data_IF_021964496418
#
_entry.id   IF_021964496418
#
_cell.length_a   1.000
_cell.length_b   1.000
_cell.length_c   1.000
_cell.angle_alpha   90.00
_cell.angle_beta   90.00
_cell.angle_gamma   90.00
#
_symmetry.space_group_name_H-M   'P 1'
#
loop_
_entity.id
_entity.type
_entity.pdbx_description
1 polymer ?
#
# COMPACT_ATOMS: atom_id res chain seq x y z
N UNK A 1 -52.92 31.93 -25.08
CA UNK A 1 -52.22 30.82 -25.49
C UNK A 1 -52.57 30.06 -24.34
N UNK A 2 -53.62 29.14 -24.79
CA UNK A 2 -53.79 28.08 -24.19
C UNK A 2 -53.04 26.64 -23.27
N UNK A 3 -53.15 26.17 -22.14
CA UNK A 3 -52.20 26.03 -21.53
C UNK A 3 -53.13 24.54 -21.45
N UNK A 4 -52.67 23.45 -21.79
CA UNK A 4 -53.23 22.47 -21.36
C UNK A 4 -52.18 21.23 -20.62
N UNK A 5 -52.52 20.57 -20.05
CA UNK A 5 -52.32 19.81 -19.01
C UNK A 5 -52.20 18.41 -19.39
N UNK A 6 -51.43 17.51 -19.28
CA UNK A 6 -51.84 15.96 -19.42
C UNK A 6 -51.29 15.47 -17.96
N UNK A 7 -51.67 14.23 -17.37
CA UNK A 7 -52.00 14.02 -16.07
C UNK A 7 -50.49 13.01 -16.06
N UNK A 8 -50.06 12.29 -14.74
CA UNK A 8 -49.11 10.93 -14.01
C UNK A 8 -49.91 9.90 -14.90
N UNK A 9 -48.99 8.33 -14.79
CA UNK A 9 -49.48 7.17 -14.18
C UNK A 9 -48.47 7.01 -13.50
N UNK A 10 -48.87 6.83 -12.24
CA UNK A 10 -48.52 5.37 -11.50
C UNK A 10 -48.76 3.96 -11.73
N UNK A 11 -47.40 3.19 -11.31
CA UNK A 11 -47.52 1.66 -10.60
C UNK A 11 -47.15 0.57 -11.31
N UNK A 12 -45.62 0.02 -10.65
CA UNK A 12 -45.41 -1.11 -10.51
C UNK A 12 -44.69 -1.76 -9.64
N UNK A 13 -45.49 -1.71 -8.62
CA UNK A 13 -45.28 -3.07 -7.44
C UNK A 13 -44.74 -4.60 -8.10
N UNK A 14 -44.45 -4.94 -7.35
CA UNK A 14 -43.61 -6.67 -7.34
C UNK A 14 -43.15 -7.25 -6.39
N UNK A 15 -44.06 -8.05 -5.78
CA UNK A 15 -43.94 -8.75 -4.38
C UNK A 15 -42.89 -9.97 -4.79
N UNK A 16 -42.28 -10.51 -4.09
CA UNK A 16 -42.03 -11.89 -3.15
C UNK A 16 -41.92 -12.93 -3.95
N UNK A 17 -40.93 -14.09 -3.25
CA UNK A 17 -40.95 -15.21 -2.67
C UNK A 17 -39.25 -16.04 -2.70
N UNK A 18 -39.02 -16.11 -1.20
CA UNK A 18 -38.66 -17.21 -0.31
C UNK A 18 -38.13 -18.23 -1.34
N UNK A 19 -37.40 -19.50 0.00
CA UNK A 19 -37.08 -20.80 -0.16
C UNK A 19 -36.14 -21.34 -0.47
N UNK A 20 -34.75 -22.15 0.12
CA UNK A 20 -35.18 -22.95 0.41
C UNK A 20 -33.80 -23.75 1.09
N UNK A 21 -34.17 -24.32 2.21
CA UNK A 21 -33.41 -25.54 3.46
C UNK A 21 -31.96 -26.50 2.79
N UNK A 22 -31.20 -26.51 3.00
CA UNK A 22 -30.78 -28.14 3.39
C UNK A 22 -29.69 -28.24 4.70
N UNK A 23 -30.29 -29.25 5.38
CA UNK A 23 -30.01 -29.58 6.53
C UNK A 23 -29.02 -31.27 6.13
N UNK A 24 -28.05 -31.54 6.64
CA UNK A 24 -27.77 -33.04 6.96
C UNK A 24 -25.95 -32.94 7.95
N UNK A 25 -26.79 -33.44 8.95
CA UNK A 25 -26.39 -34.62 9.90
C UNK A 25 -24.69 -35.45 9.80
N UNK A 26 -23.90 -35.68 10.92
CA UNK A 26 -23.45 -36.56 12.06
C UNK A 26 -22.59 -37.55 11.27
N UNK A 27 -21.46 -37.53 11.89
CA UNK A 27 -21.02 -38.79 12.74
C UNK A 27 -19.70 -38.90 13.43
N UNK A 28 -20.18 -39.81 14.69
CA UNK A 28 -19.11 -39.76 15.47
C UNK A 28 -18.03 -40.84 15.78
N UNK A 29 -17.05 -40.70 15.98
CA UNK A 29 -16.26 -41.86 16.56
C UNK A 29 -15.33 -42.05 17.84
N UNK A 30 -15.04 -43.01 18.29
CA UNK A 30 -14.93 -43.70 19.91
C UNK A 30 -13.19 -43.63 20.10
N UNK A 31 -13.17 -43.26 21.42
CA UNK A 31 -12.25 -43.32 22.43
C UNK A 31 -11.43 -44.59 22.37
N UNK A 32 -10.16 -45.10 22.65
CA UNK A 32 -9.50 -45.93 23.43
C UNK A 32 -8.52 -45.53 24.41
N UNK A 33 -8.10 -46.43 25.22
CA UNK A 33 -7.38 -46.14 26.18
C UNK A 33 -5.87 -46.86 26.23
N UNK A 34 -4.48 -46.30 26.79
CA UNK A 34 -3.61 -47.02 26.72
C UNK A 34 -2.70 -46.26 27.93
N UNK A 35 -2.37 -47.28 28.91
CA UNK A 35 -1.89 -47.31 30.37
C UNK A 35 -0.66 -47.27 29.99
N UNK A 36 0.27 -46.90 30.46
CA UNK A 36 1.60 -46.79 30.87
C UNK A 36 2.59 -46.17 32.12
N UNK A 37 3.29 -47.67 32.83
CA UNK A 37 3.66 -47.48 34.14
C UNK A 37 5.68 -46.88 34.40
N UNK A 38 5.77 -46.06 34.94
CA UNK A 38 6.66 -45.56 35.38
C UNK A 38 8.06 -46.05 35.85
N UNK A 39 9.16 -46.10 35.49
CA UNK A 39 10.66 -46.82 35.70
C UNK A 39 11.99 -45.89 36.14
N UNK A 40 12.45 -45.78 37.08
CA UNK A 40 12.91 -45.07 37.74
C UNK A 40 14.31 -44.71 37.34
N UNK A 41 14.99 -44.03 37.27
CA UNK A 41 15.89 -43.04 37.37
C UNK A 41 17.32 -43.49 37.00
N UNK A 42 17.78 -44.63 38.03
CA UNK A 42 19.04 -45.29 38.42
C UNK A 42 19.54 -46.03 36.99
N UNK A 43 18.85 -46.25 36.12
CA UNK A 43 19.08 -47.31 35.27
C UNK A 43 19.76 -46.52 33.83
N UNK A 44 20.18 -45.20 33.91
CA UNK A 44 19.70 -44.65 32.58
C UNK A 44 21.60 -43.83 32.60
N UNK A 45 22.48 -43.76 33.51
CA UNK A 45 23.73 -43.49 33.41
C UNK A 45 24.49 -44.65 33.21
N UNK A 46 24.18 -45.89 33.17
CA UNK A 46 24.86 -47.13 32.93
C UNK A 46 24.74 -47.46 31.13
N UNK A 47 23.42 -47.26 30.64
CA UNK A 47 23.10 -47.14 29.37
C UNK A 47 23.82 -46.57 28.34
N UNK A 48 24.24 -44.76 29.09
CA UNK A 48 25.67 -44.42 27.66
C UNK A 48 26.86 -45.19 27.93
N UNK A 49 27.38 -45.56 29.05
CA UNK A 49 28.66 -46.10 29.62
C UNK A 49 28.71 -46.75 28.40
N UNK A 50 27.79 -47.90 28.85
CA UNK A 50 27.51 -49.17 27.76
C UNK A 50 27.74 -48.81 26.44
N UNK A 51 26.85 -47.95 25.87
CA UNK A 51 26.93 -47.83 23.95
C UNK A 51 27.94 -46.98 24.34
N UNK A 52 28.71 -45.99 24.65
CA UNK A 52 30.07 -45.75 24.28
C UNK A 52 31.17 -46.38 24.61
N UNK A 53 31.20 -47.41 25.42
CA UNK A 53 31.99 -48.68 25.35
C UNK A 53 32.03 -49.44 24.72
N UNK A 54 30.68 -49.46 23.34
CA UNK A 54 30.64 -50.24 22.09
C UNK A 54 31.25 -49.62 20.69
N UNK A 55 31.83 -48.41 21.49
CA UNK A 55 32.41 -47.38 20.15
C UNK A 55 31.41 -46.67 19.55
N UNK A 56 30.19 -46.41 19.61
CA UNK A 56 29.01 -45.69 19.70
C UNK A 56 29.29 -44.04 19.96
N UNK A 57 29.24 -43.36 19.06
CA UNK A 57 29.28 -42.22 19.55
C UNK A 57 27.82 -41.64 20.21
N UNK A 58 27.43 -41.61 21.64
CA UNK A 58 26.66 -41.76 22.28
C UNK A 58 26.00 -40.40 21.76
N UNK A 59 26.81 -39.20 21.11
CA UNK A 59 25.89 -38.18 20.83
C UNK A 59 25.73 -37.52 19.30
N UNK A 60 26.22 -38.61 18.67
CA UNK A 60 25.39 -38.70 17.36
C UNK A 60 23.71 -38.38 17.17
N UNK A 61 23.24 -36.99 16.45
CA UNK A 61 21.76 -37.19 16.51
C UNK A 61 21.45 -38.33 15.86
N UNK A 62 21.83 -39.01 15.17
CA UNK A 62 20.66 -40.57 14.39
C UNK A 62 21.16 -41.40 16.20
N UNK A 63 21.33 -41.38 16.72
CA UNK A 63 21.87 -42.65 17.94
C UNK A 63 20.64 -41.83 19.03
N UNK A 64 20.88 -40.24 19.03
CA UNK A 64 20.09 -39.96 19.49
C UNK A 64 18.71 -40.06 19.49
N UNK A 65 18.10 -40.32 18.31
CA UNK A 65 16.88 -40.17 17.77
C UNK A 65 16.58 -41.17 18.47
N UNK A 66 17.25 -42.62 17.74
CA UNK A 66 16.80 -44.02 18.40
C UNK A 66 16.68 -44.08 19.81
N UNK A 67 18.16 -43.76 20.53
CA UNK A 67 17.34 -44.20 22.03
C UNK A 67 16.43 -42.97 22.49
N UNK A 68 15.90 -42.01 22.36
CA UNK A 68 14.64 -41.46 22.21
C UNK A 68 13.53 -42.34 22.21
N UNK A 69 13.15 -43.11 21.04
CA UNK A 69 12.38 -43.95 20.34
C UNK A 69 12.09 -44.96 21.12
N UNK A 70 13.19 -45.33 22.53
CA UNK A 70 13.41 -46.80 22.43
C UNK A 70 12.87 -46.41 23.99
N UNK A 71 12.33 -45.18 24.46
CA UNK A 71 11.81 -44.44 25.71
C UNK A 71 12.95 -44.56 26.54
N UNK A 72 14.57 -44.61 26.29
CA UNK A 72 15.26 -44.10 27.30
C UNK A 72 15.23 -42.77 27.72
N UNK A 73 14.82 -42.31 28.74
CA UNK A 73 14.69 -40.66 28.71
C UNK A 73 16.72 -40.16 29.45
N UNK A 74 16.41 -39.10 28.24
CA UNK A 74 17.34 -38.49 28.37
C UNK A 74 18.12 -37.57 29.81
N UNK A 75 18.62 -37.84 29.82
CA UNK A 75 19.19 -36.56 30.83
C UNK A 75 19.54 -35.44 30.26
N UNK A 76 17.96 -34.66 30.45
CA UNK A 76 17.82 -33.03 30.26
C UNK A 76 19.32 -32.18 30.54
N UNK A 77 19.73 -31.71 29.49
CA UNK A 77 20.88 -31.05 29.77
C UNK A 77 20.49 -30.00 30.90
N UNK A 78 21.99 -30.00 31.47
CA UNK A 78 21.32 -28.50 33.14
C UNK A 78 21.45 -27.63 32.32
N UNK A 79 20.43 -26.83 33.17
CA UNK A 79 19.97 -25.47 32.89
C UNK A 79 21.51 -24.57 32.26
N UNK A 80 22.40 -24.89 32.60
CA UNK A 80 24.18 -24.35 32.58
C UNK A 80 24.80 -24.88 30.89
N UNK A 81 24.21 -26.56 30.53
CA UNK A 81 25.03 -26.63 29.41
C UNK A 81 24.11 -26.02 28.16
N UNK A 82 22.94 -25.62 28.31
CA UNK A 82 22.09 -25.19 27.75
C UNK A 82 21.87 -24.16 27.09
N UNK A 83 22.62 -23.14 28.04
CA UNK A 83 22.69 -21.69 28.65
C UNK A 83 24.10 -21.58 27.42
N UNK A 84 25.42 -22.39 28.07
CA UNK A 84 26.23 -22.57 27.63
C UNK A 84 26.02 -22.97 25.59
N UNK A 85 25.04 -23.74 25.28
CA UNK A 85 24.82 -24.08 23.86
C UNK A 85 24.56 -23.55 23.10
N UNK A 86 23.46 -22.15 23.66
CA UNK A 86 22.90 -21.30 23.25
C UNK A 86 23.87 -19.96 23.06
N UNK A 87 24.78 -19.34 24.06
CA UNK A 87 25.72 -18.89 23.71
C UNK A 87 26.83 -19.32 22.57
N UNK A 88 27.52 -20.52 22.46
CA UNK A 88 28.15 -21.15 21.01
C UNK A 88 27.52 -20.63 20.57
N UNK A 89 26.14 -21.25 19.83
CA UNK A 89 25.37 -21.02 18.98
C UNK A 89 25.56 -19.46 18.21
N UNK A 90 24.92 -18.36 19.16
CA UNK A 90 25.10 -17.18 18.94
C UNK A 90 26.77 -16.50 18.30
N UNK A 91 27.85 -17.30 19.36
CA UNK A 91 28.90 -16.68 18.95
C UNK A 91 29.13 -17.16 17.49
N UNK A 92 28.81 -18.50 16.97
CA UNK A 92 29.30 -19.12 15.46
C UNK A 92 28.69 -18.39 14.63
N UNK A 93 26.89 -18.15 14.53
CA UNK A 93 26.15 -18.15 13.82
C UNK A 93 25.60 -16.43 13.50
N UNK A 94 26.00 -15.62 14.52
CA UNK A 94 25.14 -14.90 14.25
C UNK A 94 26.54 -13.26 14.67
N UNK A 95 27.46 -13.73 15.20
CA UNK A 95 28.75 -12.57 15.14
C UNK A 95 29.65 -12.98 13.98
N UNK A 96 29.75 -11.62 12.88
CA UNK A 96 30.50 -11.89 11.63
C UNK A 96 31.82 -11.90 12.12
N UNK A 97 32.16 -11.08 13.07
CA UNK A 97 33.58 -10.30 13.12
C UNK A 97 34.36 -11.70 14.40
N UNK A 98 35.51 -11.71 13.30
CA UNK A 98 36.24 -12.85 13.74
C UNK A 98 37.28 -12.70 15.32
N UNK A 99 37.80 -11.41 15.30
CA UNK A 99 37.89 -10.69 16.49
C UNK A 99 36.93 -11.09 17.87
N UNK A 100 35.78 -10.80 17.46
CA UNK A 100 35.01 -10.23 18.48
C UNK A 100 33.97 -11.85 18.77
N UNK A 101 34.37 -12.99 17.87
CA UNK A 101 33.90 -13.90 18.28
C UNK A 101 35.39 -14.92 19.06
N UNK A 102 36.50 -14.48 18.73
CA UNK A 102 37.65 -14.71 19.70
C UNK A 102 37.43 -14.22 21.35
N UNK A 103 36.77 -12.98 21.47
CA UNK A 103 36.79 -12.06 22.29
C UNK A 103 35.72 -13.16 23.28
N UNK A 104 34.60 -13.72 22.80
CA UNK A 104 33.45 -13.81 23.64
C UNK A 104 33.90 -15.19 23.97
N UNK A 105 34.60 -16.66 23.08
CA UNK A 105 34.99 -17.45 23.31
C UNK A 105 36.19 -18.11 24.48
N UNK A 106 37.21 -16.70 24.42
CA UNK A 106 37.61 -16.29 25.71
C UNK A 106 36.80 -16.19 26.63
N UNK A 107 35.55 -15.32 26.96
CA UNK A 107 35.09 -15.01 27.82
C UNK A 107 34.09 -16.30 28.38
N UNK A 108 33.60 -17.62 27.27
CA UNK A 108 33.27 -18.68 27.80
C UNK A 108 33.92 -19.47 28.10
N UNK A 109 35.16 -19.51 27.83
CA UNK A 109 36.18 -20.61 28.28
C UNK A 109 37.18 -20.63 29.35
N UNK A 110 36.06 -19.31 30.15
CA UNK A 110 36.84 -19.31 31.58
C UNK A 110 36.24 -20.03 32.64
N UNK A 111 37.38 -20.58 33.70
CA UNK A 111 36.77 -21.59 34.23
C UNK A 111 36.07 -21.23 35.26
N UNK A 112 35.17 -21.61 35.37
CA UNK A 112 34.15 -21.49 36.45
C UNK A 112 32.98 -20.69 36.71
N UNK A 113 32.04 -20.87 35.68
CA UNK A 113 30.81 -19.76 35.32
C UNK A 113 29.57 -19.81 36.23
N UNK A 114 29.60 -19.14 37.20
CA UNK A 114 28.35 -18.77 37.72
C UNK A 114 27.05 -18.70 36.41
N UNK A 115 25.95 -19.12 37.19
CA UNK A 115 24.61 -18.71 35.78
C UNK A 115 24.44 -17.38 35.90
N UNK A 116 24.89 -16.39 36.69
CA UNK A 116 25.19 -14.95 36.32
C UNK A 116 26.04 -14.62 35.67
N UNK A 117 27.11 -15.30 35.31
CA UNK A 117 28.35 -14.92 33.93
C UNK A 117 27.77 -15.31 32.50
N UNK A 118 26.89 -16.56 33.25
CA UNK A 118 26.52 -17.07 31.52
C UNK A 118 25.48 -15.94 30.83
N UNK A 119 24.30 -15.92 31.85
CA UNK A 119 23.37 -14.71 31.48
C UNK A 119 23.65 -13.21 31.14
N UNK A 120 24.86 -12.91 32.02
CA UNK A 120 25.77 -11.72 31.09
C UNK A 120 26.50 -11.91 29.67
N UNK A 121 27.03 -13.14 29.79
CA UNK A 121 27.32 -13.04 28.19
C UNK A 121 26.67 -13.04 27.37
N UNK A 122 25.60 -14.15 27.53
CA UNK A 122 24.50 -13.92 26.54
C UNK A 122 23.68 -12.70 26.07
N UNK A 123 24.13 -11.85 27.41
CA UNK A 123 23.05 -10.81 27.37
C UNK A 123 24.00 -9.86 26.25
N UNK A 124 25.29 -10.08 26.56
CA UNK A 124 26.30 -8.98 25.70
C UNK A 124 26.30 -9.22 24.10
N UNK A 125 26.16 -10.67 23.75
CA UNK A 125 25.94 -11.41 22.62
C UNK A 125 24.67 -10.89 22.17
N UNK A 126 23.68 -10.57 22.51
CA UNK A 126 22.40 -10.11 22.08
C UNK A 126 22.51 -8.38 21.68
N UNK A 127 23.41 -7.66 23.10
CA UNK A 127 23.50 -6.51 22.45
C UNK A 127 24.38 -6.33 21.24
N UNK A 128 25.53 -7.13 20.71
CA UNK A 128 26.40 -6.80 19.96
C UNK A 128 25.32 -7.14 18.86
N UNK A 129 24.36 -8.04 18.96
CA UNK A 129 23.69 -8.71 17.31
C UNK A 129 22.65 -7.75 17.50
N UNK A 130 22.52 -6.87 17.87
CA UNK A 130 20.94 -5.54 18.31
C UNK A 130 19.58 -6.35 18.41
N UNK A 131 19.89 -7.46 18.93
CA UNK A 131 18.27 -8.50 19.13
C UNK A 131 18.27 -8.43 20.94
N UNK A 132 18.17 -7.24 21.19
CA UNK A 132 17.37 -7.18 23.27
C UNK A 132 16.49 -7.79 23.11
N UNK A 133 15.96 -8.63 23.96
CA UNK A 133 15.11 -9.49 24.63
C UNK A 133 14.08 -7.87 25.33
N UNK A 134 13.25 -7.77 24.92
CA UNK A 134 12.68 -6.13 25.73
C UNK A 134 11.98 -6.78 26.56
N UNK A 135 12.71 -5.84 27.71
CA UNK A 135 12.41 -5.89 29.07
C UNK A 135 10.99 -5.50 28.85
N UNK A 136 9.66 -5.72 29.52
CA UNK A 136 8.19 -4.76 29.67
C UNK A 136 8.72 -3.66 30.45
N UNK A 137 8.50 -2.65 29.48
CA UNK A 137 8.82 -1.44 30.35
C UNK A 137 6.84 -1.20 30.77
N UNK A 138 6.99 -0.94 32.01
CA UNK A 138 5.82 -0.67 32.87
C UNK A 138 4.91 0.55 32.05
N UNK A 139 4.02 0.34 31.55
CA UNK A 139 2.73 1.79 30.98
C UNK A 139 2.28 2.05 31.99
N UNK A 140 3.05 3.36 32.54
CA UNK A 140 2.24 4.44 33.10
C UNK A 140 2.30 6.05 32.70
N UNK A 141 1.63 6.31 31.78
CA UNK A 141 1.65 7.83 31.41
C UNK A 141 -0.20 8.05 30.79
N UNK A 142 -0.56 8.38 31.40
CA UNK A 142 -2.20 8.95 31.33
C UNK A 142 -1.54 9.92 30.27
N UNK A 143 -1.60 9.92 28.90
CA UNK A 143 -1.44 11.02 28.09
C UNK A 143 -3.04 11.23 27.14
N UNK A 144 -3.82 11.89 27.91
CA UNK A 144 -5.23 12.24 27.42
C UNK A 144 -4.68 14.02 27.28
N UNK A 145 -4.28 13.91 26.29
CA UNK A 145 -3.95 15.45 25.67
C UNK A 145 -5.21 15.20 24.51
N UNK A 146 -5.99 16.60 24.15
CA UNK A 146 -6.80 16.87 23.61
C UNK A 146 -6.13 17.49 21.87
N UNK A 147 -5.95 15.87 21.27
CA UNK A 147 -5.45 15.65 20.04
C UNK A 147 -7.09 15.78 19.43
N UNK A 148 -6.99 16.84 17.95
CA UNK A 148 -8.74 16.19 16.87
C UNK A 148 -8.37 15.08 16.46
N UNK A 149 -9.31 14.60 17.14
CA UNK A 149 -9.66 13.12 16.41
C UNK A 149 -8.91 13.19 14.90
N UNK A 150 -8.39 12.50 14.87
CA UNK A 150 -7.57 12.49 13.14
C UNK A 150 -8.82 12.29 12.11
N UNK A 151 -9.19 13.16 11.44
CA UNK A 151 -9.72 12.53 10.16
C UNK A 151 -9.97 11.36 9.87
N UNK A 152 -10.60 10.40 9.87
CA UNK A 152 -10.84 8.99 9.13
C UNK A 152 -10.23 8.96 7.74
N UNK A 153 -9.36 8.67 6.91
CA UNK A 153 -9.11 8.68 6.13
C UNK A 153 -9.91 7.99 5.10
N UNK A 154 -11.04 8.37 4.62
CA UNK A 154 -11.55 7.88 3.71
C UNK A 154 -10.96 7.10 2.38
N UNK A 155 -11.04 6.02 2.69
CA UNK A 155 -10.66 5.06 1.11
C UNK A 155 -11.02 5.65 0.44
N UNK A 156 -10.32 5.84 -1.17
CA UNK A 156 -10.78 6.69 -1.95
C UNK A 156 -11.49 5.47 -2.82
N UNK A 157 -12.57 5.96 -3.10
CA UNK A 157 -14.12 5.49 -3.71
C UNK A 157 -13.09 4.97 -5.35
N UNK A 158 -12.55 4.32 -5.79
CA UNK A 158 -12.92 3.75 -7.40
C UNK A 158 -14.33 4.37 -8.15
N UNK A 159 -14.10 4.90 -8.56
CA UNK A 159 -15.13 5.06 -10.01
C UNK A 159 -14.69 3.68 -11.00
N UNK A 160 -16.47 3.23 -11.11
CA UNK A 160 -16.70 2.61 -12.13
C UNK A 160 -15.70 2.73 -13.71
N UNK A 161 -14.94 1.93 -13.85
CA UNK A 161 -14.18 1.98 -15.11
C UNK A 161 -15.07 3.18 -16.33
N UNK A 162 -15.92 2.69 -16.76
CA UNK A 162 -16.81 3.60 -17.82
C UNK A 162 -17.18 4.32 -17.22
N UNK A 163 -17.68 5.21 -15.95
CA UNK A 163 -17.14 6.47 -15.28
C UNK A 163 -15.47 7.55 -15.97
N UNK A 164 -14.51 6.55 -15.84
CA UNK A 164 -13.30 7.07 -15.95
C UNK A 164 -13.34 7.16 -17.46
N UNK A 165 -13.65 6.48 -18.22
CA UNK A 165 -13.63 6.77 -19.54
C UNK A 165 -14.38 7.47 -20.51
N UNK A 166 -15.70 7.68 -19.96
CA UNK A 166 -16.41 8.72 -19.99
C UNK A 166 -16.14 10.46 -19.47
N UNK A 167 -15.18 10.23 -18.06
CA UNK A 167 -14.69 11.59 -17.71
C UNK A 167 -13.17 11.69 -19.12
N UNK A 168 -12.69 11.05 -19.21
CA UNK A 168 -11.72 11.07 -19.69
C UNK A 168 -12.17 11.68 -22.05
N UNK A 169 -12.83 11.24 -22.21
CA UNK A 169 -13.48 11.38 -23.66
C UNK A 169 -14.44 12.99 -23.23
N UNK A 170 -14.98 13.23 -22.28
CA UNK A 170 -15.94 14.58 -21.90
C UNK A 170 -14.71 15.41 -22.17
N UNK A 171 -13.34 15.22 -21.49
CA UNK A 171 -12.19 16.20 -21.26
C UNK A 171 -11.58 16.43 -22.42
N UNK A 172 -11.13 15.94 -23.44
CA UNK A 172 -10.91 15.64 -24.94
C UNK A 172 -11.70 16.39 -25.23
N UNK A 173 -13.21 15.76 -25.46
CA UNK A 173 -13.84 16.91 -26.54
C UNK A 173 -14.74 18.39 -25.92
N UNK A 174 -14.24 18.31 -24.55
CA UNK A 174 -14.42 19.55 -23.91
C UNK A 174 -12.92 20.60 -24.67
N UNK A 175 -11.86 20.05 -24.32
CA UNK A 175 -10.98 20.87 -24.69
C UNK A 175 -11.00 21.11 -26.61
N UNK A 176 -11.23 20.22 -27.56
CA UNK A 176 -11.14 20.15 -28.84
C UNK A 176 -12.09 21.86 -29.13
N UNK A 177 -13.72 21.62 -28.38
CA UNK A 177 -14.60 23.02 -29.04
C UNK A 177 -14.37 24.09 -27.95
N UNK A 178 -13.46 23.97 -27.10
CA UNK A 178 -12.59 25.13 -27.01
C UNK A 178 -11.36 25.32 -27.40
N UNK A 179 -11.07 24.84 -28.39
CA UNK A 179 -9.91 25.10 -29.17
C UNK A 179 -8.62 25.26 -28.80
N UNK A 180 -8.15 24.26 -27.64
CA UNK A 180 -7.26 24.24 -26.56
C UNK A 180 -6.14 23.45 -27.65
N UNK A 181 -6.77 22.24 -27.96
CA UNK A 181 -6.16 21.19 -28.96
C UNK A 181 -6.65 21.05 -30.20
N UNK A 182 -5.97 20.85 -31.34
CA UNK A 182 -6.51 21.27 -32.67
C UNK A 182 -7.60 20.10 -32.88
N UNK A 183 -8.73 20.44 -33.41
CA UNK A 183 -9.79 19.16 -33.98
C UNK A 183 -9.07 18.44 -35.02
N UNK A 184 -9.56 17.05 -35.10
CA UNK A 184 -9.05 16.57 -36.43
C UNK A 184 -9.13 17.29 -37.50
N UNK A 185 -10.12 18.57 -37.65
CA UNK A 185 -10.41 18.90 -38.96
C UNK A 185 -9.22 20.07 -39.13
N UNK A 186 -8.43 20.83 -38.24
CA UNK A 186 -7.42 21.58 -38.33
C UNK A 186 -5.92 20.95 -38.87
N UNK A 187 -5.94 19.48 -38.24
CA UNK A 187 -4.64 18.80 -38.03
C UNK A 187 -3.70 18.93 -39.82
N UNK A 188 -4.55 19.53 -40.62
CA UNK A 188 -4.05 19.76 -41.78
C UNK A 188 -3.26 20.80 -42.30
N UNK A 189 -3.07 21.74 -41.31
CA UNK A 189 -2.74 23.23 -41.36
C UNK A 189 -1.57 22.92 -40.85
N UNK A 190 -0.73 22.62 -39.77
CA UNK A 190 0.36 22.78 -39.32
C UNK A 190 1.49 21.89 -39.16
N UNK A 191 1.57 20.77 -40.27
CA UNK A 191 2.51 20.15 -40.28
C UNK A 191 4.18 20.58 -40.25
N UNK A 192 4.02 21.52 -40.43
CA UNK A 192 5.74 22.14 -40.35
C UNK A 192 6.22 23.20 -38.96
N UNK A 193 5.40 22.91 -38.10
CA UNK A 193 5.85 23.60 -36.61
C UNK A 193 6.57 22.39 -35.76
N UNK A 194 7.48 22.20 -35.81
CA UNK A 194 8.33 21.80 -34.03
C UNK A 194 8.24 21.44 -33.17
N UNK A 195 9.33 20.17 -33.60
CA UNK A 195 8.86 19.08 -31.97
C UNK A 195 8.85 19.36 -30.52
N UNK A 196 8.38 20.38 -30.33
CA UNK A 196 8.25 21.04 -28.93
C UNK A 196 6.53 20.24 -28.42
N UNK A 197 6.54 20.19 -27.28
CA UNK A 197 5.30 19.68 -26.40
C UNK A 197 4.39 21.12 -27.51
N UNK A 198 3.27 21.03 -26.87
CA UNK A 198 2.22 21.61 -27.35
C UNK A 198 1.65 22.54 -26.55
N UNK A 199 2.11 23.82 -26.83
CA UNK A 199 1.93 25.17 -25.96
C UNK A 199 0.80 25.20 -25.27
N UNK A 200 0.36 24.95 -24.42
CA UNK A 200 -1.07 24.66 -24.26
C UNK A 200 -1.29 25.86 -23.77
N UNK A 201 -2.49 27.02 -25.30
CA UNK A 201 -2.84 28.59 -25.15
C UNK A 201 -3.72 28.24 -23.40
N UNK A 202 -3.75 29.43 -23.01
CA UNK A 202 -4.19 30.28 -22.28
C UNK A 202 -6.16 29.86 -21.93
N UNK A 203 -6.44 29.38 -20.88
CA UNK A 203 -7.80 29.65 -20.89
C UNK A 203 -8.48 30.69 -20.90
N UNK A 204 -9.70 30.79 -21.55
CA UNK A 204 -10.65 31.82 -22.13
C UNK A 204 -11.79 31.74 -21.43
N UNK A 205 -12.04 32.86 -21.00
CA UNK A 205 -13.93 32.99 -20.43
C UNK A 205 -14.21 33.76 -20.95
N UNK A 206 -16.12 34.13 -21.21
CA UNK A 206 -16.90 35.03 -21.71
C UNK A 206 -16.60 35.76 -21.25
N UNK A 207 -16.73 36.99 -21.98
CA UNK A 207 -16.69 38.24 -22.01
C UNK A 207 -17.68 38.45 -21.11
N UNK A 208 -17.69 39.56 -20.15
CA UNK A 208 -18.80 40.48 -19.24
C UNK A 208 -19.64 41.07 -20.39
N UNK A 209 -19.50 41.44 -21.40
CA UNK A 209 -20.11 42.46 -22.66
C UNK A 209 -21.38 41.03 -23.35
N UNK A 210 -20.53 39.96 -23.57
CA UNK A 210 -21.29 38.65 -24.02
C UNK A 210 -22.47 38.32 -23.01
N UNK A 211 -22.15 38.01 -22.01
CA UNK A 211 -22.95 37.71 -20.52
C UNK A 211 -24.11 38.80 -20.72
N UNK A 212 -23.73 40.28 -20.91
CA UNK A 212 -24.71 41.25 -20.52
C UNK A 212 -25.99 41.26 -22.05
N UNK A 213 -25.58 41.01 -23.14
CA UNK A 213 -26.08 41.09 -24.16
C UNK A 213 -27.26 39.92 -24.66
N UNK A 214 -26.54 38.71 -23.95
CA UNK A 214 -27.17 37.56 -23.60
C UNK A 214 -28.26 37.67 -22.78
N UNK A 215 -28.24 37.90 -21.75
CA UNK A 215 -29.15 38.32 -20.42
C UNK A 215 -30.46 39.08 -21.13
N UNK A 216 -29.98 40.09 -22.09
CA UNK A 216 -31.22 41.05 -22.60
C UNK A 216 -31.43 40.15 -24.14
N UNK A 217 -31.00 38.90 -24.48
CA UNK A 217 -31.53 38.26 -25.42
C UNK A 217 -30.82 38.76 -27.02
N UNK A 218 -29.72 39.49 -26.53
CA UNK A 218 -29.19 40.27 -28.03
C UNK A 218 -27.97 39.37 -28.38
N UNK A 219 -27.66 38.35 -28.20
CA UNK A 219 -26.31 37.54 -28.18
C UNK A 219 -26.87 36.12 -28.24
N UNK A 220 -26.29 35.61 -29.05
CA UNK A 220 -26.45 34.41 -29.55
C UNK A 220 -25.87 33.24 -28.11
N UNK A 221 -26.17 32.65 -27.48
CA UNK A 221 -25.57 31.87 -26.17
C UNK A 221 -24.57 30.88 -26.96
N UNK A 222 -24.07 30.45 -25.30
CA UNK A 222 -23.28 28.85 -26.13
C UNK A 222 -23.69 28.20 -27.06
N UNK A 223 -22.63 28.28 -27.97
CA UNK A 223 -22.79 27.21 -29.48
C UNK A 223 -21.64 26.54 -29.74
N UNK A 224 -21.65 25.39 -30.19
CA UNK A 224 -20.76 24.31 -30.84
C UNK A 224 -19.32 24.98 -31.68
N UNK A 225 -20.14 26.30 -32.16
CA UNK A 225 -19.02 26.73 -32.94
C UNK A 225 -18.02 28.39 -32.47
N UNK A 226 -19.11 28.26 -31.21
CA UNK A 226 -18.20 29.76 -30.54
C UNK A 226 -18.47 28.89 -28.76
N UNK A 227 -18.10 27.67 -28.64
CA UNK A 227 -18.40 27.38 -27.52
C UNK A 227 -16.81 27.95 -26.60
N UNK A 228 -17.31 28.61 -25.43
CA UNK A 228 -16.85 29.47 -24.65
C UNK A 228 -17.57 29.09 -23.61
N UNK A 229 -16.26 28.82 -22.10
CA UNK A 229 -17.07 28.64 -21.08
C UNK A 229 -17.22 29.88 -19.93
N UNK A 230 -17.55 30.51 -19.01
CA UNK A 230 -17.54 31.19 -17.51
C UNK A 230 -17.04 30.68 -16.62
N UNK A 231 -15.68 30.80 -16.53
CA UNK A 231 -14.50 30.43 -15.50
C UNK A 231 -14.42 31.32 -14.37
N UNK A 232 -15.26 32.68 -14.57
CA UNK A 232 -14.52 33.47 -13.37
C UNK A 232 -15.78 33.25 -12.74
N UNK A 233 -17.09 33.33 -12.77
CA UNK A 233 -18.44 33.18 -12.22
C UNK A 233 -18.71 32.07 -11.16
N UNK A 234 -17.75 31.01 -11.41
CA UNK A 234 -17.86 29.49 -10.61
C UNK A 234 -18.37 28.60 -11.63
N UNK A 235 -18.70 27.55 -10.81
CA UNK A 235 -19.01 26.16 -11.58
C UNK A 235 -20.83 26.37 -11.94
N UNK A 236 -21.45 27.22 -11.78
CA UNK A 236 -22.98 26.67 -11.84
C UNK A 236 -23.82 28.05 -12.02
N UNK A 237 -22.81 28.48 -13.04
CA UNK A 237 -23.30 29.77 -13.54
C UNK A 237 -24.48 29.79 -14.46
N UNK A 238 -25.58 30.47 -14.92
CA UNK A 238 -26.79 30.74 -15.98
C UNK A 238 -25.82 30.43 -17.38
N UNK A 239 -24.75 30.59 -17.73
CA UNK A 239 -24.11 30.36 -19.37
C UNK A 239 -23.13 29.35 -18.62
N UNK A 240 -22.86 28.69 -18.26
CA UNK A 240 -22.46 26.75 -18.04
C UNK A 240 -23.26 26.43 -18.23
N UNK A 241 -24.40 26.28 -17.36
CA UNK A 241 -25.69 25.61 -17.79
C UNK A 241 -26.46 25.31 -19.10
N UNK A 242 -26.19 26.52 -19.39
CA UNK A 242 -26.38 26.69 -20.94
C UNK A 242 -25.34 26.04 -21.80
N UNK A 243 -24.35 25.82 -21.94
CA UNK A 243 -23.04 25.42 -22.52
C UNK A 243 -23.24 23.98 -22.03
N UNK A 244 -23.48 23.47 -21.24
CA UNK A 244 -23.77 21.91 -20.91
C UNK A 244 -24.45 21.58 -21.50
N UNK A 245 -25.59 22.11 -21.96
CA UNK A 245 -26.87 21.49 -22.72
C UNK A 245 -26.64 21.07 -24.03
N UNK A 246 -25.55 22.49 -24.42
CA UNK A 246 -24.91 22.34 -25.89
C UNK A 246 -23.82 21.41 -25.98
N UNK A 247 -23.16 21.16 -25.05
CA UNK A 247 -22.14 19.70 -25.22
C UNK A 247 -22.97 18.65 -25.05
N UNK A 248 -23.67 18.56 -24.53
CA UNK A 248 -24.44 16.90 -23.79
C UNK A 248 -25.00 16.88 -25.47
N UNK A 249 -25.93 17.66 -26.11
CA UNK A 249 -26.16 17.19 -27.27
C UNK A 249 -25.39 17.31 -28.36
N UNK A 250 -24.10 17.70 -28.37
CA UNK A 250 -22.73 17.46 -29.38
C UNK A 250 -22.23 16.17 -28.94
N UNK A 251 -22.00 15.81 -27.68
CA UNK A 251 -21.27 14.79 -27.55
C UNK A 251 -22.15 13.59 -27.47
N UNK A 252 -23.56 13.40 -27.08
CA UNK A 252 -24.66 12.03 -27.64
C UNK A 252 -24.80 12.38 -29.17
N UNK A 253 -24.77 13.24 -30.06
CA UNK A 253 -24.80 13.14 -31.15
C UNK A 253 -23.87 12.25 -32.07
N UNK A 254 -22.36 12.62 -31.20
CA UNK A 254 -21.44 11.72 -31.52
C UNK A 254 -20.90 10.55 -30.99
N UNK A 255 -21.63 10.65 -30.09
CA UNK A 255 -21.40 9.08 -28.89
C UNK A 255 -22.24 8.76 -27.99
N UNK A 256 -23.48 7.96 -28.98
CA UNK A 256 -24.91 7.79 -28.75
C UNK A 256 -24.79 6.40 -27.89
N UNK A 257 -23.58 5.88 -26.72
CA UNK A 257 -23.95 5.06 -25.97
C UNK A 257 -23.84 5.65 -24.51
N UNK A 258 -24.02 7.13 -24.97
CA UNK A 258 -23.48 7.54 -23.47
C UNK A 258 -25.32 8.51 -23.40
N UNK A 259 -25.61 8.25 -22.02
CA UNK A 259 -26.44 9.23 -21.32
C UNK A 259 -26.40 10.55 -20.89
N UNK A 260 -27.70 11.15 -21.25
CA UNK A 260 -27.42 13.20 -21.41
C UNK A 260 -27.24 13.13 -19.71
N UNK A 261 -27.75 12.49 -18.74
CA UNK A 261 -27.34 13.13 -17.50
C UNK A 261 -25.87 12.53 -16.64
N UNK A 262 -25.35 11.67 -17.25
CA UNK A 262 -23.99 10.67 -17.24
C UNK A 262 -23.03 11.84 -17.61
N UNK A 263 -23.39 12.36 -18.83
CA UNK A 263 -22.41 12.94 -19.97
C UNK A 263 -22.64 14.35 -19.44
N UNK A 264 -23.49 15.20 -18.70
CA UNK A 264 -23.46 16.84 -18.13
C UNK A 264 -23.10 16.47 -16.48
N UNK A 265 -23.02 15.44 -16.18
CA UNK A 265 -22.46 15.81 -14.06
C UNK A 265 -20.57 14.95 -14.89
N UNK A 266 -20.20 14.48 -15.52
CA UNK A 266 -18.83 14.14 -15.87
C UNK A 266 -18.48 15.88 -16.74
N UNK A 267 -19.64 16.42 -17.48
CA UNK A 267 -18.66 17.89 -17.74
C UNK A 267 -18.80 18.99 -17.22
N UNK A 268 -20.09 18.98 -15.68
CA UNK A 268 -19.87 20.09 -14.72
C UNK A 268 -18.69 19.71 -13.72
N UNK A 269 -18.45 18.21 -13.68
CA UNK A 269 -17.04 17.88 -12.67
C UNK A 269 -15.70 18.46 -13.88
N UNK A 270 -15.94 18.73 -14.96
CA UNK A 270 -14.61 19.05 -15.81
C UNK A 270 -14.62 20.83 -15.45
N UNK A 271 -15.66 21.14 -15.20
CA UNK A 271 -15.91 22.81 -15.33
C UNK A 271 -15.28 23.20 -14.24
N UNK A 272 -15.59 22.29 -12.96
CA UNK A 272 -14.90 22.60 -11.51
C UNK A 272 -13.56 22.26 -11.77
N UNK A 273 -13.02 21.66 -12.50
CA UNK A 273 -11.41 21.52 -12.32
C UNK A 273 -11.22 22.97 -13.47
N UNK A 274 -11.71 23.47 -14.69
CA UNK A 274 -11.17 24.16 -15.48
C UNK A 274 -11.44 25.86 -14.45
N UNK A 275 -11.95 26.05 -14.00
CA UNK A 275 -12.08 26.94 -12.82
C UNK A 275 -10.96 27.52 -12.49
N UNK A 276 -10.48 26.03 -11.34
CA UNK A 276 -9.23 26.15 -10.50
C UNK A 276 -8.20 26.46 -11.61
N UNK A 277 -8.20 25.68 -12.59
CA UNK A 277 -6.85 25.92 -13.49
C UNK A 277 -6.86 27.34 -13.91
N UNK A 278 -8.14 27.75 -14.59
CA UNK A 278 -8.64 29.26 -14.48
C UNK A 278 -7.89 30.19 -13.35
N UNK A 279 -8.27 29.89 -12.06
CA UNK A 279 -7.49 30.83 -11.16
C UNK A 279 -6.31 31.00 -10.77
N UNK A 280 -6.04 29.75 -11.50
CA UNK A 280 -4.39 29.73 -11.34
C UNK A 280 -3.82 30.03 -11.96
N UNK A 281 -4.08 30.05 -13.46
CA UNK A 281 -3.71 30.83 -15.08
C UNK A 281 -3.32 32.38 -14.52
N UNK A 282 -2.18 32.62 -14.72
CA UNK A 282 -1.19 33.81 -14.42
C UNK A 282 -1.27 34.29 -13.21
N UNK A 283 -0.95 33.14 -12.04
CA UNK A 283 -0.61 33.37 -10.72
C UNK A 283 0.94 32.50 -10.64
N UNK A 284 1.49 33.05 -11.10
CA UNK A 284 3.33 32.52 -10.96
C UNK A 284 3.26 32.08 -8.89
N UNK A 285 3.40 30.68 -9.52
CA UNK A 285 3.60 29.84 -8.07
C UNK A 285 4.90 30.65 -7.61
N UNK A 286 4.98 30.59 -6.16
CA UNK A 286 5.97 31.15 -5.25
C UNK A 286 6.79 30.06 -5.31
N UNK A 287 7.93 30.33 -4.39
CA UNK A 287 8.97 29.12 -4.72
C UNK A 287 8.32 28.45 -3.34
N UNK A 288 7.92 28.83 -2.58
CA UNK A 288 7.56 28.24 -1.61
C UNK A 288 5.99 27.04 -1.88
N UNK A 289 5.30 27.89 -2.48
CA UNK A 289 4.27 26.82 -3.07
C UNK A 289 4.79 25.46 -4.20
N UNK A 290 5.72 25.91 -5.05
CA UNK A 290 6.18 24.67 -5.42
C UNK A 290 6.83 23.65 -4.40
N UNK A 291 7.79 24.20 -3.21
CA UNK A 291 8.28 23.30 -2.46
C UNK A 291 7.52 22.20 -1.97
N UNK A 292 6.16 23.17 -1.05
CA UNK A 292 4.83 22.65 -0.57
C UNK A 292 4.41 21.72 -1.37
N UNK A 293 3.97 21.83 -2.59
CA UNK A 293 3.50 20.96 -3.59
C UNK A 293 4.38 19.64 -3.65
N UNK A 294 5.70 19.78 -4.08
CA UNK A 294 6.49 19.02 -4.01
C UNK A 294 6.81 17.97 -2.80
N UNK A 295 6.57 18.66 -1.74
CA UNK A 295 6.67 18.27 -0.54
C UNK A 295 5.40 17.07 -0.34
N UNK A 296 4.25 17.63 -0.35
CA UNK A 296 3.12 17.04 -0.44
C UNK A 296 3.05 15.92 -1.31
N UNK A 297 3.41 16.31 -2.90
CA UNK A 297 3.64 14.44 -3.44
C UNK A 297 4.27 13.38 -3.31
N UNK A 298 5.91 14.15 -2.22
CA UNK A 298 6.55 13.03 -2.07
C UNK A 298 6.04 12.67 -0.41
N UNK A 299 5.14 13.20 0.10
CA UNK A 299 4.36 12.62 1.56
C UNK A 299 3.33 11.34 1.01
N UNK A 300 2.30 11.70 -0.34
CA UNK A 300 1.63 10.95 -1.14
C UNK A 300 2.05 9.37 -1.41
N UNK A 301 3.47 9.50 -2.00
CA UNK A 301 4.20 8.66 -2.67
C UNK A 301 4.64 7.59 -1.38
N UNK A 302 5.12 7.95 -0.31
CA UNK A 302 5.19 7.44 1.21
C UNK A 302 4.32 6.75 1.28
N UNK A 303 2.85 7.23 1.77
CA UNK A 303 2.02 7.19 2.49
C UNK A 303 1.10 5.92 1.02
N UNK A 304 1.33 6.08 0.05
CA UNK A 304 0.55 5.01 -0.94
C UNK A 304 1.67 3.78 -1.12
N UNK A 305 2.63 3.93 -1.04
CA UNK A 305 3.86 2.60 -0.37
C UNK A 305 3.87 2.16 0.78
N UNK A 306 3.44 2.58 1.93
CA UNK A 306 2.92 2.18 3.30
C UNK A 306 1.95 1.06 2.82
N UNK A 307 0.67 1.74 2.32
CA UNK A 307 -0.35 1.08 2.47
C UNK A 307 -0.45 -0.42 1.34
N UNK A 308 0.66 -0.35 -0.03
CA UNK A 308 0.81 -1.18 -0.37
C UNK A 308 1.59 -2.59 0.67
N UNK A 309 2.08 -1.95 1.13
CA UNK A 309 2.98 -2.96 2.08
C UNK A 309 2.53 -3.79 3.14
N UNK A 310 1.39 -2.71 3.62
CA UNK A 310 0.96 -2.82 4.86
C UNK A 310 -0.56 -4.25 4.17
N UNK A 311 -0.99 -3.88 3.01
CA UNK A 311 -2.40 -4.63 2.69
C UNK A 311 -1.04 -6.16 1.92
N UNK A 312 -0.04 -5.88 1.59
CA UNK A 312 0.49 -7.24 1.16
C UNK A 312 0.87 -8.00 2.20
N UNK A 313 0.88 -7.51 3.54
CA UNK A 313 1.41 -7.99 4.88
C UNK A 313 -0.03 -9.05 5.13
N UNK A 314 -1.00 -7.84 5.39
CA UNK A 314 -2.30 -9.17 5.66
C UNK A 314 -2.99 -9.66 4.76
N UNK A 315 -2.41 -9.94 3.48
CA UNK A 315 -2.91 -10.89 2.59
C UNK A 315 -2.03 -12.26 2.94
N UNK A 316 -0.93 -11.79 3.57
CA UNK A 316 0.10 -12.84 3.77
C UNK A 316 -0.62 -13.63 5.32
N UNK A 317 -0.43 -12.79 6.24
CA UNK A 317 -0.83 -13.18 7.54
C UNK A 317 -2.01 -13.56 7.16
N UNK A 318 -3.08 -13.98 6.60
CA UNK A 318 -4.39 -14.30 6.45
C UNK A 318 -4.06 -15.33 6.00
N UNK A 319 -3.01 -15.70 5.00
CA UNK A 319 -3.16 -17.27 4.21
C UNK A 319 -2.10 -17.83 5.57
N UNK A 320 -1.31 -17.58 6.42
CA UNK A 320 -0.45 -18.56 7.12
C UNK A 320 -0.30 -17.70 8.39
N UNK A 321 -1.06 -17.38 9.54
CA UNK A 321 -1.57 -16.66 10.93
C UNK A 321 -0.21 -17.20 12.00
N UNK A 322 -0.30 -18.29 11.87
CA UNK A 322 0.92 -18.82 13.10
C UNK A 322 1.97 -18.31 13.18
N UNK A 323 3.71 -18.15 12.21
CA UNK A 323 4.37 -17.97 12.15
C UNK A 323 4.46 -16.09 11.66
N UNK A 324 3.60 -15.37 11.55
CA UNK A 324 3.63 -14.41 11.53
C UNK A 324 2.98 -13.67 12.91
N UNK A 325 2.59 -14.26 13.42
CA UNK A 325 1.98 -13.24 14.60
C UNK A 325 2.42 -12.06 14.98
N UNK A 326 4.00 -12.77 15.48
CA UNK A 326 4.74 -11.46 15.90
C UNK A 326 5.02 -10.40 15.32
N UNK A 327 5.41 -10.65 14.22
CA UNK A 327 5.07 -9.53 12.67
C UNK A 327 3.83 -8.81 13.02
N UNK A 328 2.84 -9.48 12.59
CA UNK A 328 1.51 -8.58 12.65
C UNK A 328 1.16 -7.79 13.77
N UNK A 329 2.03 -7.64 15.43
CA UNK A 329 1.73 -6.54 15.89
C UNK A 329 3.01 -5.59 15.68
N UNK A 330 3.90 -5.90 15.04
CA UNK A 330 4.57 -5.11 13.83
C UNK A 330 4.84 -4.26 13.63
N UNK A 331 3.99 -4.63 12.41
CA UNK A 331 3.44 -4.00 11.05
C UNK A 331 2.39 -2.62 11.81
N UNK A 332 1.62 -2.53 12.92
CA UNK A 332 0.64 -1.78 13.31
C UNK A 332 1.73 -0.38 13.88
N UNK A 333 2.84 -0.52 13.99
CA UNK A 333 3.54 0.61 14.38
C UNK A 333 4.48 1.38 13.03
N UNK A 334 3.97 0.62 11.78
CA UNK A 334 4.63 1.09 10.51
C UNK A 334 4.13 2.93 10.19
N UNK A 335 4.84 3.54 9.85
CA UNK A 335 4.43 4.84 9.78
C UNK A 335 4.92 5.52 7.99
N UNK A 336 4.12 6.23 7.78
CA UNK A 336 4.94 7.02 6.60
C UNK A 336 6.67 7.21 6.92
N UNK A 337 6.74 7.18 7.56
CA UNK A 337 8.36 7.84 8.46
C UNK A 337 9.31 6.74 7.93
N UNK A 338 8.55 5.11 8.18
CA UNK A 338 9.60 3.82 7.72
C UNK A 338 9.32 3.55 6.27
N UNK A 339 8.73 4.82 5.41
CA UNK A 339 8.97 4.43 3.79
C UNK A 339 10.24 5.13 3.49
N UNK A 340 11.15 4.51 2.59
CA UNK A 340 12.41 5.26 1.80
C UNK A 340 11.36 6.18 0.63
N UNK A 341 11.99 7.58 0.27
CA UNK A 341 11.63 8.32 -0.18
C UNK A 341 12.70 8.10 -1.40
N UNK A 342 12.28 8.45 -2.97
CA UNK A 342 13.13 8.95 -3.68
C UNK A 342 13.30 10.53 -3.53
N UNK A 343 14.52 10.99 -3.24
CA UNK A 343 14.62 12.49 -2.75
C UNK A 343 15.23 13.35 -4.01
N UNK A 344 14.45 14.11 -4.89
CA UNK A 344 15.50 14.93 -6.06
C UNK A 344 16.16 15.86 -5.63
N UNK A 345 17.13 15.80 -5.60
CA UNK A 345 18.17 16.63 -4.97
C UNK A 345 18.34 18.21 -6.13
N UNK A 346 18.60 19.42 -5.66
CA UNK A 346 18.07 20.49 -6.52
C UNK A 346 19.34 20.31 -7.59
N UNK A 347 19.73 19.37 -8.14
CA UNK A 347 20.64 19.35 -9.28
C UNK A 347 20.03 18.16 -10.54
N UNK A 348 18.08 18.13 -9.85
CA UNK A 348 17.57 16.83 -10.23
C UNK A 348 18.33 15.32 -10.48
N UNK A 349 19.59 14.85 -9.45
CA UNK A 349 19.65 13.48 -9.30
C UNK A 349 18.88 13.22 -8.05
N UNK A 350 18.35 11.89 -8.90
CA UNK A 350 17.49 10.92 -7.47
C UNK A 350 18.09 10.70 -6.86
N UNK A 351 18.40 10.58 -5.20
CA UNK A 351 19.12 9.96 -4.20
C UNK A 351 18.08 9.55 -3.72
N UNK A 352 18.17 7.80 -3.41
CA UNK A 352 17.49 7.04 -2.44
C UNK A 352 18.22 7.62 -0.81
N UNK A 353 17.54 8.39 0.07
CA UNK A 353 17.28 8.12 1.00
C UNK A 353 17.39 7.19 1.73
N UNK A 354 18.95 6.37 1.87
CA UNK A 354 18.90 5.74 3.30
C UNK A 354 18.49 5.82 4.50
N UNK A 355 17.37 5.82 4.74
CA UNK A 355 17.11 6.43 6.35
C UNK A 355 18.06 5.50 7.58
N UNK A 356 19.03 6.19 8.35
CA UNK A 356 20.37 6.45 8.60
C UNK A 356 20.12 5.17 9.77
N UNK A 357 18.40 5.33 10.44
CA UNK A 357 17.64 4.59 11.32
C UNK A 357 17.06 3.38 11.57
N UNK A 358 16.78 3.07 10.47
CA UNK A 358 16.22 2.28 9.42
C UNK A 358 17.46 0.54 9.59
N UNK A 359 17.13 -0.22 10.43
CA UNK A 359 17.56 -1.61 10.28
C UNK A 359 17.94 -2.35 8.86
N UNK A 360 18.93 -3.05 9.00
CA UNK A 360 19.08 -4.09 7.47
C UNK A 360 17.75 -4.70 7.62
N UNK A 361 17.10 -5.17 8.82
CA UNK A 361 16.15 -6.62 8.67
C UNK A 361 14.82 -5.81 8.70
N UNK A 362 14.38 -4.70 8.71
CA UNK A 362 13.46 -3.84 8.53
C UNK A 362 13.25 -3.68 6.85
N UNK A 363 14.86 -2.96 6.15
CA UNK A 363 15.06 -3.04 4.96
C UNK A 363 14.68 -4.31 4.24
N UNK A 364 15.00 -5.30 4.23
CA UNK A 364 14.79 -6.39 3.62
C UNK A 364 13.11 -7.02 4.01
N UNK A 365 12.75 -7.25 5.11
CA UNK A 365 11.49 -6.92 5.39
C UNK A 365 10.33 -6.27 4.33
N UNK A 366 10.55 -5.13 4.50
CA UNK A 366 10.24 -4.04 3.45
C UNK A 366 10.27 -4.34 2.07
N UNK A 367 11.19 -4.90 1.57
CA UNK A 367 11.37 -5.22 0.28
C UNK A 367 10.90 -6.58 0.09
N UNK A 368 10.47 -7.24 0.80
CA UNK A 368 9.78 -8.73 0.77
C UNK A 368 8.52 -8.32 0.59
N UNK A 369 7.73 -7.70 1.67
CA UNK A 369 6.41 -6.88 1.65
C UNK A 369 6.37 -6.10 0.03
N UNK A 370 7.44 -5.62 -0.62
CA UNK A 370 7.17 -5.08 -1.91
C UNK A 370 7.22 -5.90 -3.06
N UNK A 371 8.26 -6.98 -3.39
CA UNK A 371 7.84 -7.88 -3.61
C UNK A 371 6.47 -8.87 -3.93
N UNK A 372 6.41 -9.34 -2.65
CA UNK A 372 5.33 -9.96 -2.65
C UNK A 372 4.18 -9.19 -3.20
N UNK A 373 3.75 -8.28 -2.83
CA UNK A 373 2.61 -7.29 -3.41
C UNK A 373 2.88 -7.52 -5.17
N UNK A 374 4.05 -7.43 -5.85
CA UNK A 374 4.17 -7.35 -6.98
C UNK A 374 3.98 -8.67 -7.74
N UNK A 375 3.86 -9.83 -7.04
CA UNK A 375 3.66 -11.26 -6.89
C UNK A 375 2.12 -11.32 -7.33
N UNK A 376 1.31 -10.33 -6.22
CA UNK A 376 0.46 -10.33 -6.23
C UNK A 376 -0.74 -9.66 -7.50
N UNK A 377 -0.27 -8.53 -8.24
CA UNK A 377 -0.05 -8.18 -9.58
C UNK A 377 -0.33 -8.69 -10.98
N UNK A 378 0.24 -9.79 -10.60
CA UNK A 378 1.40 -10.70 -11.63
C UNK A 378 0.25 -11.87 -11.93
N UNK A 379 -0.64 -12.03 -12.99
CA UNK A 379 -2.05 -12.98 -13.23
C UNK A 379 -1.46 -14.06 -14.36
N UNK A 380 0.04 -14.11 -14.43
CA UNK A 380 0.65 -15.34 -15.29
C UNK A 380 0.75 -14.62 -16.42
N UNK A 381 1.25 -15.37 -17.60
CA UNK A 381 1.58 -15.68 -18.91
C UNK A 381 2.39 -13.99 -19.20
N UNK A 382 3.16 -13.07 -18.66
CA UNK A 382 3.62 -11.97 -18.78
C UNK A 382 1.99 -10.63 -18.33
N UNK A 383 0.97 -11.39 -18.26
CA UNK A 383 -0.09 -10.11 -17.92
C UNK A 383 0.12 -9.78 -16.49
N UNK A 384 -0.42 -8.61 -16.40
CA UNK A 384 -0.53 -8.31 -14.96
C UNK A 384 -1.69 -7.56 -14.59
N UNK A 385 -2.36 -6.96 -13.37
CA UNK A 385 -3.47 -6.28 -13.08
C UNK A 385 -3.15 -4.73 -13.33
N UNK A 386 -4.37 -4.10 -13.82
CA UNK A 386 -4.19 -2.52 -14.31
C UNK A 386 -3.15 -1.78 -13.53
N UNK A 387 -2.44 -1.28 -13.75
CA UNK A 387 -1.11 -0.47 -13.49
C UNK A 387 0.75 -0.65 -13.86
N UNK A 388 0.67 0.56 -14.07
CA UNK A 388 2.35 0.49 -15.16
C UNK A 388 3.34 0.00 -14.05
N UNK A 389 3.30 -1.20 -14.25
CA UNK A 389 4.54 -1.92 -13.92
C UNK A 389 6.14 -0.67 -13.52
N UNK A 390 6.74 -1.53 -12.12
CA UNK A 390 7.30 -0.78 -11.73
C UNK A 390 8.42 -0.49 -13.39
N UNK A 391 8.98 0.66 -13.93
CA UNK A 391 10.15 0.86 -14.97
C UNK A 391 11.25 0.64 -14.09
N UNK A 392 12.10 -0.40 -15.34
CA UNK A 392 13.28 -1.14 -14.86
C UNK A 392 13.80 -0.17 -14.70
N UNK A 393 14.80 -0.30 -13.76
CA UNK A 393 15.77 0.64 -13.00
C UNK A 393 17.48 0.08 -13.50
N UNK A 394 18.00 0.49 -14.34
CA UNK A 394 19.27 0.27 -14.85
C UNK A 394 19.65 1.24 -14.25
N UNK A 395 20.98 0.38 -13.50
CA UNK A 395 22.17 1.63 -12.80
C UNK A 395 22.50 2.68 -14.01
N UNK A 396 22.64 3.75 -13.51
CA UNK A 396 23.41 5.13 -14.09
C UNK A 396 24.70 4.32 -13.96
N UNK A 397 25.27 4.50 -14.84
CA UNK A 397 26.85 4.51 -15.06
C UNK A 397 27.37 5.20 -14.42
#
# INVERSE_FOLDING_TARGET
MSVHNLPTQDGFEGDDEDEDENEDEHEDMEDVPESRSEGTSSNRNEFFLYWSSQGYNVMDPQFLAWAQQQGHGWPQPSVEERLQSEIASLINLAIPDESIKSHFWALLNCWQHDMAQLKNILKQCYQYIGIMPSVPVPLEADYKTYAPKPKLYQAPQHCAEGKVELADMVRQEVWILMKIIPGDDDIQTEADATNGPPLKKPLATVSTATLLLWKKNLAEGPSVRNFVLQLDGGIRTVWNKAAAIVFCRYFVAKHACYKVDDVKTAFMTRITQLCRDFEQQGKEKTAEEFDEERRARRLARRDALLDRRVRAFQIMHYSDPAPLQTLANFVKYLCIDCMSGDESGPEKKSYKTRVRWRSHELAEFLQLLSGYHLKLQYLGQGKYTRGVFPHARYASN
#
